data_IF_478625151149
#
_entry.id   IF_478625151149
#
_cell.length_a   1.000
_cell.length_b   1.000
_cell.length_c   1.000
_cell.angle_alpha   90.00
_cell.angle_beta   90.00
_cell.angle_gamma   90.00
#
_symmetry.space_group_name_H-M   'P 1'
#
loop_
_entity.id
_entity.type
_entity.pdbx_description
1 polymer ?
#
# COMPACT_ATOMS: atom_id res chain seq x y z
N UNK A 1 6.98 -16.35 7.51
CA UNK A 1 6.04 -15.30 6.60
C UNK A 1 7.03 -15.66 4.75
N UNK A 2 6.51 -15.82 3.88
CA UNK A 2 7.09 -16.09 2.29
C UNK A 2 6.27 -14.91 1.81
N UNK A 3 7.72 -13.89 0.52
CA UNK A 3 7.57 -13.13 -0.23
C UNK A 3 6.52 -13.20 -1.28
N UNK A 4 5.76 -13.92 -1.55
CA UNK A 4 4.67 -14.75 -2.47
C UNK A 4 3.01 -13.95 -1.85
N UNK A 5 3.17 -13.78 -0.53
CA UNK A 5 2.21 -12.75 0.13
C UNK A 5 1.96 -11.83 -0.14
N UNK A 6 3.48 -10.91 -0.07
CA UNK A 6 3.43 -9.67 -0.43
C UNK A 6 2.69 -9.56 -1.61
N UNK A 7 3.64 -10.12 -2.86
CA UNK A 7 3.23 -10.19 -3.93
C UNK A 7 1.74 -10.14 -4.56
N UNK A 8 0.86 -11.40 -3.73
CA UNK A 8 -0.54 -11.44 -4.04
C UNK A 8 -1.30 -10.50 -3.55
N UNK A 9 -0.98 -10.21 -2.15
CA UNK A 9 -2.06 -9.08 -1.55
C UNK A 9 -1.23 -7.82 -2.05
N UNK A 10 -0.42 -7.49 -2.40
CA UNK A 10 0.42 -5.45 -2.72
C UNK A 10 0.18 -5.72 -4.42
N UNK A 11 -0.12 -6.49 -5.49
CA UNK A 11 -0.49 -6.70 -6.66
C UNK A 11 -2.05 -6.00 -6.90
N UNK A 12 -2.67 -6.06 -5.94
CA UNK A 12 -4.28 -5.19 -6.08
C UNK A 12 -3.55 -3.37 -5.39
N UNK A 13 -4.20 -2.24 -6.27
CA UNK A 13 -4.14 -1.07 -6.15
C UNK A 13 -4.37 -0.60 -4.57
N UNK A 14 -6.11 -0.97 -4.55
CA UNK A 14 -6.29 -0.76 -3.20
C UNK A 14 -5.52 -1.53 -1.54
N UNK A 15 -5.53 -2.62 -1.79
CA UNK A 15 -4.03 -3.10 -0.61
C UNK A 15 -2.97 -2.34 -0.45
N UNK A 16 -2.29 -2.16 -1.91
CA UNK A 16 -1.31 -1.43 -2.17
C UNK A 16 -0.85 -0.09 -1.44
N UNK A 17 -2.57 0.88 -1.50
CA UNK A 17 -2.63 1.75 -1.28
C UNK A 17 -2.54 1.90 0.18
N UNK A 18 -3.23 1.18 1.17
CA UNK A 18 -3.63 0.93 2.22
C UNK A 18 -2.53 0.97 2.83
N UNK A 19 -1.65 -0.62 2.62
CA UNK A 19 -0.15 -1.01 2.67
C UNK A 19 0.97 0.21 2.70
N UNK A 20 0.37 1.10 2.00
CA UNK A 20 2.20 2.21 1.64
C UNK A 20 1.06 2.93 2.76
N UNK A 21 -0.30 3.23 3.37
CA UNK A 21 -0.76 4.84 4.09
C UNK A 21 0.25 4.01 5.26
N UNK A 22 -0.23 2.65 5.61
CA UNK A 22 0.19 2.03 7.21
C UNK A 22 1.86 2.05 6.87
N UNK A 23 2.47 2.11 6.26
CA UNK A 23 4.17 2.35 5.71
C UNK A 23 4.22 3.41 6.52
N UNK A 24 3.56 4.73 5.69
CA UNK A 24 3.44 6.37 6.10
C UNK A 24 4.82 6.98 6.16
N UNK A 25 5.17 7.57 6.69
CA UNK A 25 5.90 8.90 6.23
C UNK A 25 6.26 9.44 4.80
N UNK A 26 7.18 9.64 4.81
CA UNK A 26 7.93 10.47 3.23
C UNK A 26 7.88 9.70 2.32
N UNK A 27 7.68 8.26 2.50
CA UNK A 27 7.70 7.12 1.51
C UNK A 27 6.41 7.54 0.61
N UNK A 28 5.22 7.92 1.95
CA UNK A 28 4.19 8.26 0.79
C UNK A 28 4.14 9.52 0.00
N UNK A 29 4.68 10.46 0.43
CA UNK A 29 4.96 11.72 -0.89
C UNK A 29 6.06 11.09 -1.78
N UNK A 30 7.16 10.38 -2.01
CA UNK A 30 7.75 10.32 -2.60
C UNK A 30 7.04 8.95 -3.94
N UNK A 31 6.04 8.18 -3.32
CA UNK A 31 5.26 7.79 -4.52
C UNK A 31 4.14 8.24 -5.53
N UNK A 32 3.77 9.25 -4.66
CA UNK A 32 2.99 10.79 -4.95
C UNK A 32 3.89 11.36 -6.22
N UNK A 33 4.71 11.50 -5.76
CA UNK A 33 5.10 12.73 -6.98
C UNK A 33 5.96 11.52 -8.03
N UNK A 34 6.58 10.23 -7.94
CA UNK A 34 6.69 9.68 -8.96
C UNK A 34 4.64 9.07 -9.92
N UNK A 35 4.08 8.93 -9.22
CA UNK A 35 2.78 8.65 -9.48
C UNK A 35 2.12 9.77 -10.61
N UNK A 36 2.44 11.28 -10.00
CA UNK A 36 1.73 12.10 -10.65
C UNK A 36 1.96 12.32 -12.61
N UNK A 37 3.41 12.36 -12.77
CA UNK A 37 3.58 12.52 -14.04
C UNK A 37 3.45 11.01 -15.42
N UNK A 38 3.20 9.88 -14.34
CA UNK A 38 2.83 8.63 -15.06
C UNK A 38 1.37 8.45 -15.15
N UNK A 39 0.48 9.86 -14.56
CA UNK A 39 -1.04 9.17 -14.60
C UNK A 39 -1.30 8.47 -13.64
N UNK A 40 -0.95 7.83 -12.83
CA UNK A 40 -0.96 6.50 -11.98
C UNK A 40 -1.51 7.14 -10.95
N UNK A 41 -2.43 6.39 -9.97
CA UNK A 41 -3.16 5.92 -8.75
C UNK A 41 -1.71 5.94 -7.59
N UNK A 42 -1.29 6.13 -7.04
CA UNK A 42 -0.58 5.93 -6.28
C UNK A 42 -0.57 4.08 -5.89
N UNK A 43 -1.71 3.88 -5.45
CA UNK A 43 -1.95 2.12 -5.37
C UNK A 43 -1.99 1.29 -6.51
N UNK A 44 -1.78 1.84 -7.90
CA UNK A 44 -1.72 1.50 -8.98
C UNK A 44 -0.39 1.26 -9.38
N UNK A 45 0.40 2.49 -8.99
CA UNK A 45 1.86 2.69 -9.12
C UNK A 45 2.84 1.39 -8.43
N UNK A 46 2.03 1.52 -6.88
CA UNK A 46 2.85 0.83 -5.86
C UNK A 46 2.47 -0.82 -6.22
N UNK A 47 1.43 -1.33 -6.61
CA UNK A 47 0.43 -2.41 -7.36
C UNK A 47 2.13 -3.15 -8.49
N UNK A 48 2.11 -2.32 -9.55
CA UNK A 48 3.30 -2.34 -10.18
C UNK A 48 4.45 -2.45 -10.26
N UNK A 49 4.92 -1.60 -9.24
CA UNK A 49 6.10 -1.66 -8.61
C UNK A 49 6.18 -3.17 -7.96
N UNK A 50 5.45 -3.66 -7.00
CA UNK A 50 5.65 -5.17 -6.88
C UNK A 50 5.51 -6.09 -8.02
N UNK A 51 4.41 -6.11 -8.50
CA UNK A 51 4.43 -7.04 -9.92
C UNK A 51 5.91 -7.02 -10.59
N UNK A 52 6.84 -5.81 -10.39
CA UNK A 52 7.63 -5.94 -11.62
C UNK A 52 9.14 -6.12 -10.68
N UNK A 53 9.50 -6.27 -8.98
CA UNK A 53 9.48 -6.75 -8.40
C UNK A 53 9.39 -7.91 -8.31
N UNK A 54 8.47 -9.02 -8.30
CA UNK A 54 7.85 -10.01 -8.54
C UNK A 54 8.56 -10.92 -9.68
N UNK A 55 8.93 -10.19 -11.01
CA UNK A 55 9.27 -10.52 -12.14
C UNK A 55 10.50 -10.44 -12.63
N UNK A 56 11.30 -9.04 -12.02
CA UNK A 56 12.64 -8.61 -12.39
C UNK A 56 13.53 -8.73 -11.02
N UNK A 57 13.33 -9.37 -10.27
CA UNK A 57 14.18 -9.26 -8.75
C UNK A 57 15.42 -10.15 -8.88
N UNK A 58 16.76 -9.69 -8.79
CA UNK A 58 17.76 -10.99 -8.58
C UNK A 58 17.64 -11.95 -7.83
N UNK A 59 18.30 -12.69 -7.74
CA UNK A 59 18.55 -13.73 -6.61
C UNK A 59 18.78 -12.85 -5.33
N UNK A 60 19.93 -12.00 -5.58
CA UNK A 60 20.32 -11.30 -4.38
C UNK A 60 19.14 -10.40 -3.59
N UNK A 61 18.60 -9.72 -4.67
CA UNK A 61 17.66 -8.55 -3.69
C UNK A 61 16.62 -9.78 -3.08
N UNK A 62 15.68 -10.93 -3.50
CA UNK A 62 14.82 -11.50 -3.43
C UNK A 62 15.27 -12.04 -1.60
N UNK A 63 16.69 -12.43 -1.57
CA UNK A 63 17.39 -12.74 -0.13
C UNK A 63 17.35 -11.87 0.36
N UNK A 64 17.76 -11.03 0.16
CA UNK A 64 17.60 -9.59 1.01
C UNK A 64 16.20 -9.61 1.30
N UNK A 65 15.31 -9.33 0.45
CA UNK A 65 13.21 -8.95 0.85
C UNK A 65 12.85 -10.14 1.85
N UNK A 66 13.22 -11.13 1.91
CA UNK A 66 12.94 -12.25 2.86
C UNK A 66 13.46 -12.14 3.65
N UNK A 67 14.77 -11.89 4.14
CA UNK A 67 15.86 -11.79 5.40
C UNK A 67 15.29 -10.37 5.97
N UNK A 68 14.59 -9.37 5.54
CA UNK A 68 14.19 -8.44 5.63
C UNK A 68 12.73 -8.52 6.64
N UNK A 69 11.84 -9.29 5.64
CA UNK A 69 10.26 -9.78 6.13
C UNK A 69 10.81 -11.10 7.36
N UNK A 70 11.80 -11.77 7.31
CA UNK A 70 11.90 -12.80 8.58
C UNK A 70 12.16 -12.10 9.62
N UNK A 71 12.33 -11.19 9.71
CA UNK A 71 13.08 -10.11 11.02
C UNK A 71 11.86 -8.87 11.59
N UNK A 72 10.93 -8.81 10.77
CA UNK A 72 9.76 -7.81 11.33
C UNK A 72 8.38 -8.29 11.80
N UNK A 73 8.14 -7.50 12.74
CA UNK A 73 6.87 -7.69 13.28
C UNK A 73 5.51 -7.47 12.59
N UNK A 74 6.08 -6.87 11.09
CA UNK A 74 5.22 -6.77 9.96
C UNK A 74 5.19 -7.16 9.27
N UNK A 75 5.62 -8.51 9.14
CA UNK A 75 6.58 -8.53 7.22
C UNK A 75 5.94 -8.63 6.55
N UNK A 76 4.65 -8.11 6.26
CA UNK A 76 3.87 -7.41 4.85
C UNK A 76 4.42 -6.01 4.56
N UNK A 77 4.67 -5.36 5.88
CA UNK A 77 5.06 -3.90 5.60
C UNK A 77 5.89 -3.58 5.22
N UNK A 78 7.04 -4.48 5.81
CA UNK A 78 8.67 -4.37 5.82
C UNK A 78 9.01 -4.91 4.73
N UNK A 79 8.18 -5.68 3.76
CA UNK A 79 8.50 -6.33 2.55
C UNK A 79 8.53 -5.48 1.48
N UNK A 80 6.90 -4.75 1.91
CA UNK A 80 6.54 -3.64 1.10
C UNK A 80 7.78 -2.40 0.79
N UNK A 81 7.88 -2.25 2.05
CA UNK A 81 8.36 -1.00 2.62
C UNK A 81 10.00 -1.09 1.50
N UNK A 82 10.75 -2.46 1.58
CA UNK A 82 11.80 -2.43 0.65
C UNK A 82 11.87 -2.64 -0.71
N UNK A 83 10.32 -3.40 -1.13
CA UNK A 83 10.36 -3.07 -2.39
C UNK A 83 10.44 -1.50 -3.14
N UNK A 84 9.56 -0.64 -2.70
CA UNK A 84 9.89 0.84 -2.99
C UNK A 84 10.77 1.58 -2.56
N UNK A 85 11.43 1.10 -1.61
CA UNK A 85 13.11 1.66 -1.31
C UNK A 85 13.87 0.98 -2.34
N UNK A 86 13.96 -0.03 -3.27
CA UNK A 86 14.49 -0.22 -4.40
C UNK A 86 14.53 0.25 -5.26
N UNK A 87 12.56 0.34 -5.63
CA UNK A 87 12.25 1.46 -6.91
C UNK A 87 12.62 2.49 -7.18
N UNK A 88 12.54 3.23 -5.82
CA UNK A 88 12.99 4.37 -6.20
C UNK A 88 14.82 4.70 -6.13
N UNK A 89 15.07 3.66 -5.71
CA UNK A 89 16.67 3.75 -5.54
C UNK A 89 17.35 3.40 -7.47
N UNK A 90 16.50 3.25 -8.64
CA UNK A 90 16.64 2.84 -9.64
C UNK A 90 17.47 1.28 -9.38
N UNK A 91 16.92 0.69 -8.81
CA UNK A 91 17.94 -0.70 -8.77
C UNK A 91 16.90 -1.83 -9.89
N UNK A 92 15.88 -1.09 -10.36
CA UNK A 92 15.03 -2.04 -11.27
C UNK A 92 14.04 -0.47 -12.35
N UNK A 93 13.67 -0.97 -12.97
CA UNK A 93 13.43 0.12 -14.39
C UNK A 93 11.97 0.38 -13.88
N UNK A 94 11.68 2.15 -13.65
CA UNK A 94 10.72 2.36 -12.99
C UNK A 94 9.31 2.41 -14.20
N UNK A 95 9.83 2.20 -16.04
CA UNK A 95 8.88 2.06 -16.60
C UNK A 95 7.69 1.66 -16.78
N UNK A 96 6.76 2.50 -16.24
CA UNK A 96 5.31 1.69 -15.79
C UNK A 96 4.62 1.28 -17.40
N UNK A 97 4.85 -0.40 -17.29
CA UNK A 97 4.06 -1.49 -18.65
C UNK A 97 2.24 -0.25 -18.21
N UNK A 98 2.67 0.42 -19.53
CA UNK A 98 0.72 1.11 -19.50
C UNK A 98 -0.14 0.10 -18.49
N UNK A 99 -0.28 0.60 -17.50
CA UNK A 99 -1.61 0.01 -16.56
C UNK A 99 -2.72 -0.24 -17.44
N UNK A 100 -2.78 -2.08 -17.91
CA UNK A 100 -3.93 -2.57 -18.06
C UNK A 100 -4.95 -1.93 -16.81
N UNK A 101 -5.46 -0.86 -17.55
CA UNK A 101 -6.87 -0.50 -17.26
C UNK A 101 -7.28 -1.28 -16.32
N UNK A 102 -6.78 -1.32 -15.00
CA UNK A 102 -8.07 -2.25 -13.62
C UNK A 102 -9.70 -1.70 -14.34
N UNK A 103 -10.34 -1.91 -14.88
CA UNK A 103 -11.45 -1.99 -15.21
C UNK A 103 -12.51 -2.80 -14.35
N UNK A 104 -11.87 -2.30 -12.91
CA UNK A 104 -12.82 -2.55 -11.63
C UNK A 104 -13.81 -1.45 -11.42
N UNK A 105 -15.04 -2.21 -12.00
CA UNK A 105 -16.28 -1.57 -12.01
C UNK A 105 -16.68 -1.33 -10.05
N UNK A 106 -16.66 -0.11 -9.22
CA UNK A 106 -17.08 -0.51 -8.45
C UNK A 106 -17.82 -1.29 -7.65
N UNK A 107 -18.24 -2.61 -6.84
CA UNK A 107 -19.53 -2.80 -6.57
C UNK A 107 -20.12 -2.14 -6.13
N UNK A 108 -21.53 -1.49 -6.46
CA UNK A 108 -22.24 -0.94 -5.89
C UNK A 108 -22.34 -1.15 -4.38
N UNK A 109 -21.83 0.75 -3.82
CA UNK A 109 -22.15 -0.10 -2.18
C UNK A 109 -22.77 0.22 -1.88
N UNK A 110 -23.73 -0.92 -1.42
CA UNK A 110 -24.68 -0.97 -0.73
C UNK A 110 -24.88 -1.15 0.69
N UNK A 111 -23.26 -0.85 1.26
CA UNK A 111 -23.46 -0.21 2.29
C UNK A 111 -24.04 0.58 2.85
N UNK A 112 -25.30 0.10 3.79
CA UNK A 112 -26.27 1.40 4.65
C UNK A 112 -25.12 1.41 5.78
N UNK A 113 -24.65 2.95 5.60
CA UNK A 113 -23.60 3.56 6.28
C UNK A 113 -25.02 4.23 7.43
N UNK A 114 -25.01 2.91 8.85
CA UNK A 114 -26.12 3.27 9.56
C UNK A 114 -24.75 4.55 10.15
N UNK A 115 -25.60 5.52 9.81
CA UNK A 115 -25.09 6.60 10.65
C UNK A 115 -26.10 7.02 11.79
N UNK A 116 -25.27 6.17 12.92
CA UNK A 116 -25.08 6.81 14.13
C UNK A 116 -24.45 8.43 14.84
N UNK A 117 -25.18 8.92 14.62
CA UNK A 117 -24.83 10.39 15.29
C UNK A 117 -24.00 10.52 16.64
N UNK A 118 -22.74 10.49 16.41
CA UNK A 118 -21.63 10.48 17.74
C UNK A 118 -22.13 11.67 18.00
N UNK A 119 -23.26 11.67 19.22
CA UNK A 119 -23.52 13.18 20.24
C UNK A 119 -22.25 13.45 21.03
N UNK A 120 -21.52 14.32 20.47
CA UNK A 120 -20.47 15.06 21.35
C UNK A 120 -21.00 16.37 22.28
N UNK A 121 -20.69 16.58 23.06
CA UNK A 121 -21.37 17.72 23.84
C UNK A 121 -22.22 17.69 24.92
N UNK A 122 -22.72 18.34 25.85
CA UNK A 122 -22.08 18.93 26.55
C UNK A 122 -22.81 18.14 28.48
N UNK A 123 -22.08 18.83 29.37
CA UNK A 123 -22.42 18.57 30.88
C UNK A 123 -23.28 19.59 31.28
N UNK A 124 -23.99 19.05 32.55
CA UNK A 124 -24.29 19.55 33.69
C UNK A 124 -25.41 19.54 34.80
N UNK A 125 -25.27 19.08 36.13
CA UNK A 125 -25.70 19.60 37.14
C UNK A 125 -26.85 18.68 37.69
N UNK A 126 -26.25 17.96 38.67
CA UNK A 126 -26.75 17.90 40.20
C UNK A 126 -28.35 17.93 39.90
N UNK A 127 -28.38 17.07 41.25
CA UNK A 127 -29.90 16.84 42.00
C UNK A 127 -30.17 15.54 42.76
N UNK A 128 -29.17 15.23 43.81
CA UNK A 128 -30.04 14.40 45.19
C UNK A 128 -28.91 14.92 46.44
N UNK A 129 -29.71 15.44 47.32
CA UNK A 129 -31.37 15.17 48.05
C UNK A 129 -31.92 16.24 48.73
#
# INVERSE_FOLDING_TARGET
>A
MESSELFRSCANEHVAAAALLCVGGALVSRIDQAALPAGLTRGALVASLVSDYERKASPALRRLLARGMRRAEMPILAGLRHVLDCALAGAFDLAPRRARRSQWRAPALNWVAESAPFICGEPRHALHS
#
